data_IF_835004191843
#
_entry.id   IF_835004191843
#
_cell.length_a   1.000
_cell.length_b   1.000
_cell.length_c   1.000
_cell.angle_alpha   90.00
_cell.angle_beta   90.00
_cell.angle_gamma   90.00
#
_symmetry.space_group_name_H-M   'P 1'
#
loop_
_entity.id
_entity.type
_entity.pdbx_description
1 polymer ?
#
# COMPACT_ATOMS: atom_id res chain seq x y z
N UNK A 1 -50.59 6.43 45.96
CA UNK A 1 -50.56 8.22 46.25
C UNK A 1 -48.95 8.00 46.79
N UNK A 2 -48.20 8.68 46.23
CA UNK A 2 -47.92 10.11 46.58
C UNK A 2 -46.57 10.40 45.45
N UNK A 3 -47.13 11.35 44.34
CA UNK A 3 -45.57 11.86 43.02
C UNK A 3 -44.63 12.96 44.14
N UNK A 4 -43.36 13.09 43.20
CA UNK A 4 -42.37 14.22 42.97
C UNK A 4 -41.33 13.60 42.88
N UNK A 5 -41.05 13.98 41.54
CA UNK A 5 -40.27 14.86 40.69
C UNK A 5 -38.70 15.11 40.88
N UNK A 6 -37.90 15.20 40.29
CA UNK A 6 -37.05 15.97 39.03
C UNK A 6 -35.44 16.19 39.99
N UNK A 7 -34.77 16.54 39.88
CA UNK A 7 -34.26 16.28 37.94
C UNK A 7 -32.09 16.23 38.01
N UNK A 8 -32.25 15.81 36.96
CA UNK A 8 -30.97 15.60 35.60
C UNK A 8 -29.67 16.35 36.54
N UNK A 9 -28.40 15.87 36.36
CA UNK A 9 -27.55 16.47 36.07
C UNK A 9 -26.70 15.47 34.74
N UNK A 10 -26.81 15.51 33.35
CA UNK A 10 -26.02 15.30 32.46
C UNK A 10 -24.28 15.68 32.67
N UNK A 11 -23.43 14.48 32.64
CA UNK A 11 -22.18 14.63 32.01
C UNK A 11 -21.76 13.71 30.73
N UNK A 12 -22.01 13.94 29.89
CA UNK A 12 -21.47 13.34 28.56
C UNK A 12 -19.65 13.43 28.38
N UNK A 13 -19.35 12.30 27.34
CA UNK A 13 -17.98 12.91 27.41
C UNK A 13 -16.58 12.74 27.91
N UNK A 14 -16.50 10.94 28.04
CA UNK A 14 -14.74 11.37 27.34
C UNK A 14 -15.07 9.47 26.36
N UNK A 15 -15.44 10.47 25.05
CA UNK A 15 -15.49 10.18 23.58
C UNK A 15 -13.71 10.40 23.33
N UNK A 16 -13.02 9.25 23.60
CA UNK A 16 -11.74 9.36 23.49
C UNK A 16 -11.46 9.09 21.95
N UNK A 17 -11.71 10.82 21.40
CA UNK A 17 -11.23 10.98 20.10
C UNK A 17 -9.50 10.71 19.80
N UNK A 18 -9.06 9.83 19.67
CA UNK A 18 -7.77 9.31 18.91
C UNK A 18 -8.05 10.31 17.71
N UNK A 19 -7.69 11.26 17.37
CA UNK A 19 -6.65 12.19 16.53
C UNK A 19 -5.86 10.98 15.58
N UNK A 20 -6.56 9.90 15.13
CA UNK A 20 -5.43 10.11 14.07
C UNK A 20 -4.83 10.86 13.29
N UNK A 21 -3.63 11.75 13.42
CA UNK A 21 -3.03 12.50 12.18
C UNK A 21 -2.82 11.71 11.16
N UNK A 22 -4.11 11.72 10.13
CA UNK A 22 -3.96 11.45 8.56
C UNK A 22 -3.31 12.80 8.25
N UNK A 23 -2.12 12.00 7.89
CA UNK A 23 -1.10 12.90 7.32
C UNK A 23 -1.55 14.42 6.43
N UNK A 24 -0.64 15.60 7.19
CA UNK A 24 -0.49 16.49 6.24
C UNK A 24 -0.79 16.98 4.92
N UNK A 25 -1.58 16.78 4.49
CA UNK A 25 -1.70 17.05 2.64
C UNK A 25 -1.99 18.53 2.51
N UNK A 26 -0.92 19.29 2.15
CA UNK A 26 -1.13 20.89 1.74
C UNK A 26 -1.34 20.58 0.38
N UNK A 27 -2.74 21.32 -0.04
CA UNK A 27 -3.31 21.64 -1.14
C UNK A 27 -3.32 23.34 -1.78
N UNK A 28 -2.45 23.93 -2.30
CA UNK A 28 -2.27 25.20 -2.43
C UNK A 28 -3.34 25.36 -3.77
N UNK A 29 -4.56 26.32 -3.82
CA UNK A 29 -5.20 26.65 -4.89
C UNK A 29 -4.10 27.43 -5.70
N UNK A 30 -4.66 28.18 -7.28
CA UNK A 30 -4.34 28.77 -8.44
C UNK A 30 -4.65 30.19 -6.96
N UNK A 31 -3.89 30.74 -7.31
CA UNK A 31 -4.35 32.76 -6.49
C UNK A 31 -5.34 32.76 -7.54
N UNK A 32 -6.53 33.48 -7.19
CA UNK A 32 -7.53 34.19 -7.92
C UNK A 32 -7.35 34.99 -8.46
N UNK A 33 -6.16 35.57 -9.54
CA UNK A 33 -6.06 36.87 -10.34
C UNK A 33 -7.27 37.04 -11.62
N UNK A 34 -7.88 38.01 -11.43
CA UNK A 34 -8.94 38.23 -11.84
C UNK A 34 -8.63 38.18 -13.27
N UNK A 35 -9.05 36.98 -14.04
CA UNK A 35 -8.96 37.53 -16.02
C UNK A 35 -10.55 36.99 -15.73
N UNK A 36 -10.70 38.45 -17.12
CA UNK A 36 -11.37 39.26 -17.86
C UNK A 36 -12.01 37.57 -18.77
N UNK A 37 -12.78 36.84 -19.06
CA UNK A 37 -13.70 36.01 -20.09
C UNK A 37 -12.70 35.48 -21.66
N UNK A 38 -12.68 34.57 -21.45
CA UNK A 38 -12.55 33.30 -22.19
C UNK A 38 -12.94 31.97 -21.92
N UNK A 39 -13.79 31.34 -22.45
CA UNK A 39 -14.23 29.48 -22.89
C UNK A 39 -13.93 29.17 -21.53
N UNK A 40 -14.27 27.52 -21.58
CA UNK A 40 -14.54 26.63 -20.76
C UNK A 40 -13.22 26.29 -20.22
N UNK A 41 -12.24 26.77 -19.40
CA UNK A 41 -10.84 25.93 -19.26
C UNK A 41 -11.60 24.97 -18.47
N UNK A 42 -11.18 23.57 -18.39
CA UNK A 42 -11.11 22.54 -17.60
C UNK A 42 -10.60 23.23 -15.88
N UNK A 43 -11.41 22.97 -15.28
CA UNK A 43 -11.40 23.52 -13.41
C UNK A 43 -9.41 23.32 -13.16
N UNK A 44 -8.82 24.18 -13.04
CA UNK A 44 -7.60 23.99 -12.22
C UNK A 44 -7.13 23.18 -11.49
N UNK A 45 -6.75 21.81 -11.90
CA UNK A 45 -6.41 20.73 -10.89
C UNK A 45 -5.42 21.09 -9.22
N UNK A 46 -6.31 21.95 -8.30
CA UNK A 46 -5.00 22.09 -7.29
C UNK A 46 -4.16 21.11 -6.99
N UNK A 47 -2.99 21.48 -7.00
CA UNK A 47 -1.67 20.98 -7.29
C UNK A 47 -1.46 20.28 -5.30
N UNK A 48 -1.64 19.10 -4.92
CA UNK A 48 -1.71 18.25 -3.92
C UNK A 48 -0.37 18.23 -3.30
N UNK A 49 0.62 18.95 -2.60
CA UNK A 49 2.06 18.35 -1.75
C UNK A 49 1.40 17.52 -0.87
N UNK A 50 2.40 16.51 -1.08
CA UNK A 50 2.71 15.64 0.51
C UNK A 50 3.20 16.03 0.98
N UNK A 51 3.23 16.76 2.38
CA UNK A 51 4.11 17.27 3.61
C UNK A 51 5.09 15.96 4.22
N UNK A 52 6.30 15.72 4.06
CA UNK A 52 6.63 14.55 4.57
C UNK A 52 6.70 14.93 6.46
N UNK A 53 6.14 13.77 7.10
CA UNK A 53 6.26 14.16 8.23
C UNK A 53 7.40 13.38 9.11
N UNK A 54 7.90 13.84 10.51
CA UNK A 54 9.22 13.76 11.04
C UNK A 54 9.47 12.38 10.57
N UNK A 55 8.02 11.57 10.96
CA UNK A 55 8.14 9.99 10.82
C UNK A 55 8.79 9.58 9.21
N UNK A 56 7.96 10.43 8.20
CA UNK A 56 8.54 9.94 7.04
C UNK A 56 9.82 10.00 6.85
N UNK A 57 10.63 11.18 7.16
CA UNK A 57 12.07 11.22 7.37
C UNK A 57 13.12 11.04 7.88
N UNK A 58 13.04 10.04 9.18
CA UNK A 58 13.72 9.30 10.04
C UNK A 58 13.49 7.96 10.25
N UNK A 59 12.01 7.54 10.40
CA UNK A 59 11.66 6.15 10.57
C UNK A 59 11.99 5.45 9.41
N UNK A 60 12.18 4.11 9.86
CA UNK A 60 12.24 2.80 8.69
C UNK A 60 11.27 2.20 8.75
N UNK A 61 10.07 2.49 9.37
CA UNK A 61 8.68 1.41 9.65
C UNK A 61 7.98 2.06 8.69
N UNK A 62 6.88 1.87 7.86
CA UNK A 62 6.12 1.69 7.29
C UNK A 62 4.71 2.59 7.86
N UNK A 63 4.51 3.60 7.68
CA UNK A 63 3.25 4.56 8.43
C UNK A 63 1.98 3.87 7.73
N UNK A 64 0.98 4.26 8.72
CA UNK A 64 -0.16 3.03 9.11
C UNK A 64 -0.94 3.64 7.69
N UNK A 65 -1.37 4.82 7.43
CA UNK A 65 -1.85 4.89 6.10
C UNK A 65 -1.43 4.67 4.98
N UNK A 66 0.02 4.40 4.94
CA UNK A 66 0.53 3.52 3.29
C UNK A 66 0.51 2.06 3.61
N UNK A 67 0.40 1.28 4.83
CA UNK A 67 0.52 -0.12 4.88
C UNK A 67 -0.21 -1.14 3.54
N UNK A 68 -1.31 -1.16 3.53
CA UNK A 68 -1.90 -1.49 2.66
C UNK A 68 -1.32 -1.56 0.82
N UNK A 69 -0.98 0.28 0.73
CA UNK A 69 -0.75 -0.01 -0.16
C UNK A 69 0.50 -0.95 -0.64
N UNK A 70 1.66 -0.62 0.54
CA UNK A 70 2.70 -1.18 0.58
C UNK A 70 2.81 -2.49 0.30
N UNK A 71 1.55 -3.31 1.28
CA UNK A 71 1.53 -5.03 1.03
C UNK A 71 1.47 -4.99 -0.10
N UNK A 72 0.47 -4.55 -1.13
CA UNK A 72 -0.38 -4.78 -2.13
C UNK A 72 1.03 -4.76 -3.45
N UNK A 73 1.93 -3.42 -2.72
CA UNK A 73 3.13 -3.56 -4.20
C UNK A 73 4.30 -4.98 -3.17
N UNK A 74 4.27 -5.04 -2.19
CA UNK A 74 4.77 -6.69 -2.05
C UNK A 74 4.11 -7.67 -2.70
N UNK A 75 3.22 -7.81 -2.42
CA UNK A 75 2.38 -9.18 -3.28
C UNK A 75 2.37 -8.68 -4.71
N UNK A 76 2.54 -7.68 -5.57
CA UNK A 76 2.93 -7.66 -7.13
C UNK A 76 4.44 -7.41 -7.21
N UNK A 77 5.01 -7.67 -6.61
CA UNK A 77 6.98 -7.82 -7.06
C UNK A 77 7.28 -9.27 -6.84
N UNK A 78 6.23 -9.54 -5.72
CA UNK A 78 6.63 -11.41 -5.55
C UNK A 78 5.92 -12.08 -6.78
N UNK A 79 4.81 -11.87 -7.27
CA UNK A 79 4.13 -12.52 -8.05
C UNK A 79 4.18 -12.32 -9.68
N UNK A 80 5.18 -11.30 -9.76
CA UNK A 80 6.05 -10.59 -11.09
C UNK A 80 7.09 -11.55 -11.07
N UNK A 81 7.89 -11.29 -10.25
CA UNK A 81 8.98 -12.26 -9.55
C UNK A 81 9.26 -14.14 -10.02
N UNK A 82 8.13 -14.18 -9.72
CA UNK A 82 7.48 -16.09 -9.88
C UNK A 82 6.78 -16.36 -11.00
N UNK A 83 6.56 -15.37 -11.59
CA UNK A 83 6.36 -15.02 -13.01
C UNK A 83 7.45 -15.25 -13.87
N UNK A 84 8.55 -14.52 -13.72
CA UNK A 84 9.38 -14.28 -14.74
C UNK A 84 10.47 -15.46 -13.99
N UNK A 85 10.74 -15.80 -13.11
CA UNK A 85 11.59 -17.42 -12.81
C UNK A 85 10.79 -18.37 -13.38
N UNK A 86 9.34 -18.90 -13.54
CA UNK A 86 8.88 -19.84 -14.07
C UNK A 86 9.05 -19.87 -15.59
N UNK A 87 8.56 -18.45 -16.42
CA UNK A 87 8.64 -18.80 -17.62
C UNK A 87 10.78 -18.90 -18.18
N UNK A 88 11.44 -18.69 -17.38
CA UNK A 88 12.79 -18.65 -17.68
C UNK A 88 12.91 -20.29 -17.67
N UNK A 89 11.91 -20.99 -16.58
CA UNK A 89 12.50 -22.23 -16.53
C UNK A 89 11.93 -23.11 -17.19
N UNK A 90 10.76 -22.91 -17.95
CA UNK A 90 10.00 -22.98 -19.08
C UNK A 90 10.73 -23.26 -20.35
N UNK A 91 11.55 -21.92 -20.71
CA UNK A 91 11.71 -21.56 -21.62
C UNK A 91 13.34 -22.37 -21.60
N UNK A 92 14.02 -22.60 -20.97
CA UNK A 92 14.69 -24.18 -20.17
C UNK A 92 15.02 -25.09 -20.72
N UNK A 93 13.58 -25.70 -20.54
CA UNK A 93 13.29 -26.77 -20.46
C UNK A 93 12.86 -27.25 -21.99
N UNK A 94 13.68 -28.38 -22.23
CA UNK A 94 13.09 -29.20 -23.66
C UNK A 94 11.91 -29.26 -23.78
N UNK A 95 11.33 -29.78 -22.48
CA UNK A 95 10.29 -30.54 -22.33
C UNK A 95 8.45 -29.91 -21.84
N UNK A 96 7.35 -29.40 -22.46
CA UNK A 96 6.95 -28.46 -22.24
C UNK A 96 6.39 -29.02 -20.68
N UNK A 97 6.71 -29.95 -19.96
CA UNK A 97 6.82 -30.10 -18.14
C UNK A 97 6.95 -29.15 -17.39
N UNK A 98 5.97 -29.04 -16.53
CA UNK A 98 6.14 -28.25 -15.65
C UNK A 98 7.71 -28.31 -14.67
N UNK A 99 8.29 -27.11 -14.07
CA UNK A 99 9.62 -27.40 -13.88
C UNK A 99 8.90 -27.46 -12.52
N UNK A 100 9.71 -28.37 -11.36
CA UNK A 100 9.42 -28.41 -10.06
C UNK A 100 10.50 -27.25 -9.33
N UNK A 101 10.43 -26.49 -8.75
CA UNK A 101 11.40 -25.64 -8.01
C UNK A 101 11.43 -26.42 -6.72
N UNK A 102 13.03 -26.47 -6.07
CA UNK A 102 12.94 -26.81 -5.00
C UNK A 102 13.34 -26.50 -3.99
N UNK A 103 12.86 -26.50 -2.47
CA UNK A 103 12.61 -25.29 -1.40
C UNK A 103 13.56 -24.07 -1.35
N UNK A 104 14.69 -24.79 -0.97
CA UNK A 104 16.13 -23.88 -1.04
C UNK A 104 16.09 -22.51 -2.20
N UNK A 105 15.66 -22.78 -3.83
CA UNK A 105 15.66 -21.84 -4.76
C UNK A 105 14.46 -21.25 -4.40
N UNK A 106 13.51 -21.34 -4.17
CA UNK A 106 12.54 -20.36 -3.68
C UNK A 106 12.66 -19.96 -2.30
N UNK A 107 13.44 -19.82 -1.81
CA UNK A 107 13.81 -18.91 -0.29
C UNK A 107 14.88 -18.58 -0.66
N UNK A 108 15.71 -18.52 -1.14
CA UNK A 108 16.38 -17.64 -1.64
C UNK A 108 16.24 -16.72 -2.82
N UNK A 109 15.60 -16.69 -4.04
CA UNK A 109 14.71 -15.89 -4.61
C UNK A 109 13.72 -15.02 -4.12
N UNK A 110 13.30 -15.75 -3.03
CA UNK A 110 12.12 -14.61 -1.96
C UNK A 110 13.02 -13.85 -1.37
N UNK A 111 14.21 -14.37 -0.43
CA UNK A 111 14.99 -13.31 0.21
C UNK A 111 15.94 -12.26 -0.69
N UNK A 112 16.57 -12.38 -1.79
CA UNK A 112 17.15 -11.87 -2.56
C UNK A 112 16.07 -11.02 -3.24
N UNK A 113 14.64 -11.24 -3.42
CA UNK A 113 13.56 -9.98 -4.46
C UNK A 113 13.05 -9.04 -2.38
N UNK A 114 13.31 -9.30 -1.98
CA UNK A 114 12.70 -8.51 -0.33
C UNK A 114 13.98 -7.89 0.01
N UNK A 115 14.99 -8.11 0.07
CA UNK A 115 16.11 -7.76 0.04
C UNK A 115 16.80 -6.78 -0.19
N UNK A 116 16.42 -6.87 -2.01
CA UNK A 116 17.15 -6.15 -2.80
C UNK A 116 16.41 -4.73 -3.50
N UNK A 117 16.81 -3.51 -2.47
CA UNK A 117 15.80 -2.25 -2.47
C UNK A 117 15.42 -1.76 -3.91
N UNK A 118 16.46 -2.88 -5.22
CA UNK A 118 16.47 -2.11 -6.58
C UNK A 118 14.75 -2.69 -6.94
N UNK A 119 14.60 -3.37 -6.64
CA UNK A 119 12.68 -3.90 -6.79
C UNK A 119 11.89 -2.87 -6.51
N UNK A 120 12.71 -1.58 -5.27
CA UNK A 120 11.40 -0.88 -4.82
C UNK A 120 12.20 0.47 -5.42
N UNK A 121 13.05 0.98 -5.91
CA UNK A 121 13.30 1.90 -6.51
C UNK A 121 12.20 2.63 -7.52
N UNK A 122 11.10 2.66 -7.72
CA UNK A 122 10.41 2.90 -8.51
C UNK A 122 8.84 3.19 -8.00
N UNK A 123 8.56 2.80 -6.63
CA UNK A 123 7.80 3.08 -5.77
C UNK A 123 8.06 4.53 -5.41
N UNK A 124 6.53 5.20 -4.93
CA UNK A 124 7.01 6.26 -4.47
C UNK A 124 5.67 6.78 -3.85
N UNK A 125 5.86 8.58 -3.38
CA UNK A 125 4.61 8.87 -2.36
C UNK A 125 3.65 9.85 -3.35
N UNK A 126 2.35 9.72 -3.69
CA UNK A 126 1.63 10.54 -4.18
C UNK A 126 0.27 11.03 -3.55
N UNK A 127 -0.11 12.09 -3.78
CA UNK A 127 -1.57 12.63 -3.00
C UNK A 127 -2.19 12.49 -4.17
N UNK A 128 -3.61 11.31 -4.12
CA UNK A 128 -4.86 11.71 -4.17
C UNK A 128 -6.12 11.48 -3.43
N UNK A 129 -6.91 12.46 -3.97
CA UNK A 129 -7.93 13.00 -2.78
C UNK A 129 -7.70 13.34 -1.70
N UNK A 130 -6.49 14.08 -1.68
CA UNK A 130 -6.07 14.77 -0.61
C UNK A 130 -5.48 13.82 0.58
N UNK A 131 -5.06 12.29 0.13
CA UNK A 131 -4.83 11.27 1.10
C UNK A 131 -3.80 11.38 0.41
N UNK A 132 -2.71 10.34 1.13
CA UNK A 132 -1.32 10.10 1.16
C UNK A 132 -1.45 8.97 0.57
N UNK A 133 -0.74 8.10 -0.77
CA UNK A 133 -1.19 7.28 -1.28
C UNK A 133 0.48 6.68 -1.96
N UNK A 134 0.55 5.27 -1.75
CA UNK A 134 1.66 4.51 -2.52
C UNK A 134 1.74 4.89 -4.12
N UNK A 135 2.22 5.15 -5.11
CA UNK A 135 2.53 4.96 -6.68
C UNK A 135 3.61 4.00 -7.42
N UNK A 136 3.33 2.95 -7.93
CA UNK A 136 4.36 2.42 -8.47
C UNK A 136 3.20 0.95 -9.52
N UNK A 137 3.94 0.34 -10.15
CA UNK A 137 3.30 -1.02 -10.48
C UNK A 137 2.67 -1.94 -9.34
N UNK A 138 1.37 -2.24 -9.86
CA UNK A 138 0.56 -2.99 -8.69
C UNK A 138 -0.58 -2.44 -7.95
N UNK A 139 -0.72 -1.07 -8.24
CA UNK A 139 -1.71 -0.27 -7.82
C UNK A 139 -2.14 0.82 -8.79
N UNK A 140 -3.26 0.79 -8.20
CA UNK A 140 -3.95 2.26 -9.58
C UNK A 140 -3.76 3.74 -9.78
N UNK A 141 -2.77 3.68 -8.55
CA UNK A 141 -1.91 5.16 -8.40
C UNK A 141 -0.91 4.99 -9.39
N UNK A 142 -0.58 4.17 -10.35
CA UNK A 142 0.38 4.01 -10.99
C UNK A 142 1.11 5.17 -12.18
N UNK A 143 -0.47 5.44 -12.96
CA UNK A 143 -0.40 6.31 -13.80
C UNK A 143 -0.57 7.53 -13.36
N UNK A 144 -0.65 8.11 -12.15
CA UNK A 144 -0.53 9.82 -11.45
C UNK A 144 0.48 10.47 -11.75
N UNK A 145 0.44 11.52 -11.91
CA UNK A 145 1.54 12.43 -12.22
C UNK A 145 1.64 12.95 -10.75
N UNK A 146 3.53 13.26 -10.78
CA UNK A 146 4.08 13.75 -9.37
C UNK A 146 4.05 12.92 -8.67
N UNK A 147 4.42 11.96 -9.08
CA UNK A 147 5.29 10.72 -7.51
C UNK A 147 6.42 10.83 -6.97
N UNK A 148 6.98 11.08 -6.12
CA UNK A 148 8.02 11.40 -5.21
C UNK A 148 8.53 10.15 -5.05
N UNK A 149 9.57 9.69 -5.73
CA UNK A 149 10.53 8.32 -5.69
C UNK A 149 11.72 8.49 -4.86
N UNK A 150 12.02 7.63 -3.87
CA UNK A 150 13.36 7.66 -3.56
C UNK A 150 13.16 7.83 -1.39
N UNK A 151 14.03 8.53 -1.21
CA UNK A 151 13.75 8.60 -0.04
C UNK A 151 13.90 7.55 1.28
N UNK A 152 13.36 7.38 1.89
CA UNK A 152 13.61 5.92 2.78
C UNK A 152 12.16 4.73 2.04
N UNK A 153 11.42 5.05 0.98
CA UNK A 153 10.13 4.46 0.39
C UNK A 153 10.88 2.88 0.28
N UNK A 154 12.11 2.40 -0.32
CA UNK A 154 12.80 1.19 -0.61
C UNK A 154 13.03 0.90 0.23
N UNK A 155 13.38 1.41 1.34
CA UNK A 155 14.04 0.86 2.50
C UNK A 155 12.59 0.22 3.40
N UNK A 156 11.68 0.74 3.36
CA UNK A 156 10.58 0.70 3.94
C UNK A 156 9.75 -0.84 3.55
N UNK A 157 9.70 -0.36 2.00
CA UNK A 157 9.00 -1.49 1.19
C UNK A 157 9.45 -2.82 1.48
N UNK A 158 10.84 -3.02 1.07
CA UNK A 158 12.02 -4.17 1.30
C UNK A 158 12.38 -4.94 2.77
N UNK A 159 11.85 -3.54 3.42
CA UNK A 159 12.20 -4.34 5.38
C UNK A 159 10.66 -5.12 5.09
N UNK A 160 9.44 -4.79 4.82
CA UNK A 160 7.90 -5.43 4.92
C UNK A 160 8.27 -6.32 4.00
N UNK A 161 8.69 -6.58 3.03
CA UNK A 161 8.93 -7.61 2.38
C UNK A 161 9.23 -8.62 2.92
N UNK A 162 10.48 -8.39 3.49
CA UNK A 162 11.26 -9.50 4.55
C UNK A 162 10.52 -10.18 5.73
N UNK A 163 10.01 -8.89 6.39
CA UNK A 163 8.77 -9.17 7.94
C UNK A 163 7.62 -10.22 7.33
N UNK A 164 6.87 -9.59 6.00
CA UNK A 164 5.63 -10.65 5.28
C UNK A 164 6.23 -11.81 5.55
N UNK A 165 7.13 -11.95 3.96
CA UNK A 165 7.48 -13.42 3.60
C UNK A 165 8.01 -14.22 5.32
N UNK A 166 8.92 -13.84 6.10
CA UNK A 166 8.97 -14.65 6.82
C UNK A 166 8.29 -15.18 8.42
N UNK A 167 6.82 -13.85 8.18
CA UNK A 167 5.84 -14.45 9.02
C UNK A 167 5.13 -15.54 8.52
N UNK A 168 4.41 -15.36 7.20
CA UNK A 168 4.08 -16.51 6.42
C UNK A 168 4.35 -17.39 6.08
N UNK A 169 6.18 -17.61 5.87
CA UNK A 169 6.67 -18.63 4.86
C UNK A 169 7.20 -17.86 3.65
N UNK A 170 8.33 -18.02 3.11
CA UNK A 170 8.85 -18.00 2.03
C UNK A 170 8.05 -19.10 1.01
N UNK A 171 7.99 -20.41 1.10
CA UNK A 171 7.91 -21.43 0.61
C UNK A 171 6.00 -21.61 0.68
N UNK A 172 5.58 -21.22 1.44
CA UNK A 172 3.93 -21.40 1.88
C UNK A 172 4.08 -20.06 0.71
N UNK A 173 4.10 -19.19 0.51
CA UNK A 173 4.10 -17.52 -0.36
C UNK A 173 4.59 -17.91 -2.01
N UNK A 174 5.02 -19.02 -2.06
CA UNK A 174 5.23 -19.42 -3.33
C UNK A 174 4.14 -20.43 -3.80
N UNK A 175 4.07 -21.27 -3.14
CA UNK A 175 3.06 -22.50 -3.18
C UNK A 175 1.22 -21.42 -3.68
N UNK A 176 1.16 -20.79 -2.24
CA UNK A 176 -0.25 -20.26 -3.06
C UNK A 176 -0.28 -19.39 -4.23
N UNK A 177 0.49 -18.89 -4.97
CA UNK A 177 1.31 -18.33 -5.85
C UNK A 177 0.96 -19.51 -7.09
N UNK A 178 1.44 -20.58 -7.10
CA UNK A 178 1.62 -22.02 -7.89
C UNK A 178 0.30 -22.07 -7.68
N UNK A 179 -0.55 -22.50 -6.72
CA UNK A 179 -1.47 -23.29 -6.91
C UNK A 179 -2.60 -22.08 -7.21
N UNK A 180 -2.47 -20.99 -8.28
CA UNK A 180 -3.21 -19.58 -8.73
C UNK A 180 -4.06 -18.97 -7.40
N UNK A 181 -3.63 -18.60 -6.41
CA UNK A 181 -4.23 -18.12 -5.45
C UNK A 181 -3.56 -16.32 -5.72
N UNK A 182 -4.53 -15.39 -6.05
CA UNK A 182 -4.22 -14.28 -5.62
C UNK A 182 -2.92 -13.77 -4.74
N UNK A 183 -1.67 -13.10 -4.91
CA UNK A 183 -0.95 -13.07 -3.48
C UNK A 183 -0.99 -12.02 -2.91
N UNK A 184 -1.81 -10.68 -3.50
CA UNK A 184 -2.43 -9.81 -2.94
C UNK A 184 -3.35 -9.85 -1.58
N UNK A 185 -4.27 -10.94 -1.89
CA UNK A 185 -5.09 -11.27 -0.94
C UNK A 185 -4.59 -12.45 0.21
N UNK A 186 -3.88 -13.47 -0.38
CA UNK A 186 -2.50 -14.12 0.90
C UNK A 186 -1.89 -13.45 1.88
N UNK A 187 -1.13 -12.35 0.95
CA UNK A 187 -0.50 -11.36 2.13
C UNK A 187 -1.24 -10.59 2.28
N UNK A 188 -2.13 -9.65 1.86
CA UNK A 188 -2.47 -8.79 2.54
C UNK A 188 -3.85 -8.67 3.61
N UNK A 189 -4.68 -9.77 2.84
CA UNK A 189 -6.08 -9.94 3.47
C UNK A 189 -6.24 -11.13 3.79
N UNK A 190 -5.16 -11.90 4.51
CA UNK A 190 -5.37 -13.21 5.60
C UNK A 190 -5.59 -12.78 7.09
N UNK A 191 -6.41 -13.62 7.97
CA UNK A 191 -7.04 -13.97 8.87
C UNK A 191 -6.14 -13.91 10.03
N UNK A 192 -4.50 -14.04 9.58
CA UNK A 192 -3.56 -13.80 10.16
C UNK A 192 -3.33 -12.50 10.89
N UNK A 193 -3.23 -11.96 9.90
CA UNK A 193 -2.78 -10.15 9.56
C UNK A 193 -4.02 -9.59 9.47
N UNK A 194 -4.97 -9.33 9.97
CA UNK A 194 -6.42 -8.88 9.96
C UNK A 194 -6.63 -6.98 9.25
N UNK A 195 -5.03 -6.65 9.60
CA UNK A 195 -5.38 -5.15 10.15
C UNK A 195 -4.71 -4.49 8.83
N UNK A 196 -3.56 -5.17 7.85
CA UNK A 196 -3.24 -4.77 6.48
C UNK A 196 -4.29 -3.91 5.73
N UNK A 197 -4.73 -4.63 5.26
CA UNK A 197 -5.49 -4.11 4.24
C UNK A 197 -7.18 -4.82 4.56
N UNK A 198 -8.06 -3.50 4.47
CA UNK A 198 -10.19 -4.18 4.68
C UNK A 198 -10.21 -5.40 3.76
N UNK A 199 -10.89 -5.66 3.75
CA UNK A 199 -11.70 -6.67 3.17
C UNK A 199 -12.31 -6.00 1.64
N UNK A 200 -11.78 -6.72 0.28
CA UNK A 200 -12.47 -6.06 -0.57
C UNK A 200 -13.99 -5.70 -1.00
N UNK A 201 -15.13 -6.21 -0.36
CA UNK A 201 -16.06 -6.09 0.60
C UNK A 201 -16.20 -4.07 0.91
N UNK A 202 -15.24 -3.68 1.43
CA UNK A 202 -15.64 -2.65 1.84
C UNK A 202 -14.81 -1.21 1.11
N UNK A 203 -14.04 -1.86 0.18
CA UNK A 203 -13.47 -0.67 -1.35
C UNK A 203 -14.52 -0.81 -2.03
N UNK A 204 -15.14 -1.14 -2.38
CA UNK A 204 -16.09 -0.85 -3.40
C UNK A 204 -17.63 -0.03 -2.93
N UNK A 205 -17.23 0.40 -1.22
CA UNK A 205 -18.50 1.34 -0.70
C UNK A 205 -18.42 2.85 -0.45
N UNK A 206 -16.64 3.30 -0.97
CA UNK A 206 -16.02 4.25 -0.75
C UNK A 206 -15.98 5.17 -2.11
N UNK A 207 -16.95 5.06 -2.75
CA UNK A 207 -17.02 5.69 -4.55
C UNK A 207 -17.91 6.14 -4.48
#
# INVERSE_FOLDING_TARGET
MLRAFVQIVSLAGFNSFLLAHIGNVHCEGPDAEKSTGVAPVAEPKKVCHAEHTVEDEYSLHMPLDLKCDACRIVAYVLTEGFKNVSEKAKARSKTKQRRTFAEHQILEFVENTCSHKGYFKKYGLVVVNKTRRLSGRGLETYRNTGVWTGGLWPMRLSSMCTQYTGELGEWEVFHAWENGQYLEDFICRNEEMPHICPPLSQLLTAN
#
